data_IF_029983743913
#
_entry.id   IF_029983743913
#
_cell.length_a   1.000
_cell.length_b   1.000
_cell.length_c   1.000
_cell.angle_alpha   90.00
_cell.angle_beta   90.00
_cell.angle_gamma   90.00
#
_symmetry.space_group_name_H-M   'P 1'
#
loop_
_entity.id
_entity.type
_entity.pdbx_description
1 polymer ?
#
# COMPACT_ATOMS: atom_id res chain seq x y z
N UNK A 1 -5.58 3.86 39.74
CA UNK A 1 -4.54 4.07 38.54
C UNK A 1 -5.11 3.31 37.56
N UNK A 2 -5.58 4.75 36.87
CA UNK A 2 -6.39 3.92 35.81
C UNK A 2 -4.84 3.73 34.70
N UNK A 3 -5.23 3.79 33.15
CA UNK A 3 -3.80 3.63 32.50
C UNK A 3 -4.34 5.24 31.59
N UNK A 4 -3.05 6.09 31.50
CA UNK A 4 -3.40 6.82 31.18
C UNK A 4 -3.65 7.19 29.09
N UNK A 5 -5.03 6.92 28.80
CA UNK A 5 -5.22 6.52 27.64
C UNK A 5 -4.46 7.91 26.78
N UNK A 6 -3.19 7.94 26.50
CA UNK A 6 -2.55 9.15 26.21
C UNK A 6 -2.78 8.65 24.63
N UNK A 7 -3.73 10.06 24.22
CA UNK A 7 -4.96 10.24 22.82
C UNK A 7 -3.53 9.52 21.80
N UNK A 8 -3.66 8.11 20.98
CA UNK A 8 -3.35 7.47 20.11
C UNK A 8 -3.68 8.32 18.49
N UNK A 9 -2.68 9.59 19.07
CA UNK A 9 -2.67 11.15 17.64
C UNK A 9 -2.78 10.37 16.64
N UNK A 10 -4.21 9.76 15.75
CA UNK A 10 -4.35 9.76 15.13
C UNK A 10 -4.36 10.84 13.73
N UNK A 11 -3.21 10.56 12.15
CA UNK A 11 -3.35 11.81 11.61
C UNK A 11 -3.24 10.91 10.53
N UNK A 12 -3.87 11.87 9.35
CA UNK A 12 -4.39 11.45 8.09
C UNK A 12 -2.91 11.89 6.70
N UNK A 13 -2.34 10.79 6.29
CA UNK A 13 -1.51 11.24 5.34
C UNK A 13 -2.04 10.90 3.88
N UNK A 14 -2.19 11.87 3.17
CA UNK A 14 -2.78 11.54 1.67
C UNK A 14 -1.51 11.27 0.71
N UNK A 15 -1.19 10.29 -0.13
CA UNK A 15 -0.24 9.75 -1.19
C UNK A 15 -0.73 10.00 -2.21
N UNK A 16 -0.17 10.91 -3.01
CA UNK A 16 -0.79 11.15 -4.30
C UNK A 16 0.04 10.19 -5.16
N UNK A 17 -0.52 9.69 -6.17
CA UNK A 17 -0.33 8.05 -6.76
C UNK A 17 -0.54 8.77 -8.15
N UNK A 18 0.42 8.62 -9.63
CA UNK A 18 0.42 8.71 -10.73
C UNK A 18 -0.34 8.47 -11.38
N UNK A 19 -1.17 8.98 -12.46
CA UNK A 19 -2.28 8.44 -12.87
C UNK A 19 -1.86 6.82 -13.84
N UNK A 20 -0.78 6.95 -14.34
CA UNK A 20 -0.49 5.54 -14.45
C UNK A 20 -0.30 4.42 -13.43
N UNK A 21 -0.48 4.92 -12.58
CA UNK A 21 -0.23 3.52 -11.66
C UNK A 21 -1.71 3.06 -11.08
N UNK A 22 -2.73 4.08 -11.34
CA UNK A 22 -3.89 4.09 -10.60
C UNK A 22 -4.95 2.64 -10.49
N UNK A 23 -4.63 1.60 -11.76
CA UNK A 23 -5.28 0.60 -11.96
C UNK A 23 -4.66 -0.42 -10.99
N UNK A 24 -3.19 -0.16 -9.92
CA UNK A 24 -2.83 -0.90 -9.18
C UNK A 24 -2.87 -0.53 -7.77
N UNK A 25 -3.94 0.23 -7.40
CA UNK A 25 -4.12 1.11 -6.30
C UNK A 25 -4.68 0.02 -5.55
N UNK A 26 -5.83 -0.71 -5.41
CA UNK A 26 -6.74 -1.36 -5.19
C UNK A 26 -6.04 -2.73 -4.72
N UNK A 27 -5.13 -3.62 -5.70
CA UNK A 27 -4.38 -4.71 -5.27
C UNK A 27 -3.20 -4.37 -4.44
N UNK A 28 -2.65 -3.46 -4.34
CA UNK A 28 -1.93 -2.57 -3.47
C UNK A 28 -2.24 -2.44 -2.07
N UNK A 29 -3.71 -1.91 -1.93
CA UNK A 29 -4.26 -1.56 -0.69
C UNK A 29 -4.59 -2.73 -0.01
N UNK A 30 -5.15 -3.61 -0.58
CA UNK A 30 -4.85 -5.11 -0.06
C UNK A 30 -3.95 -5.96 0.90
N UNK A 31 -2.64 -5.80 0.35
CA UNK A 31 -1.72 -6.14 0.98
C UNK A 31 -1.39 -5.48 1.95
N UNK A 32 -1.25 -3.85 1.94
CA UNK A 32 -0.74 -2.94 2.96
C UNK A 32 -2.12 -3.09 4.03
N UNK A 33 -3.31 -3.90 4.14
CA UNK A 33 -3.82 -3.93 4.95
C UNK A 33 -3.45 -5.46 5.56
N UNK A 34 -2.70 -6.28 5.47
CA UNK A 34 -2.59 -7.12 6.07
C UNK A 34 -1.15 -6.69 6.87
N UNK A 35 -0.02 -6.25 6.33
CA UNK A 35 0.99 -5.51 6.69
C UNK A 35 0.92 -4.50 7.99
N UNK A 36 -0.39 -3.73 7.99
CA UNK A 36 -0.37 -2.40 8.66
C UNK A 36 -1.64 -2.62 9.23
N UNK A 37 -2.19 -3.53 10.31
CA UNK A 37 -3.69 -4.14 10.32
C UNK A 37 -4.31 -2.85 11.44
N UNK A 38 -3.31 -2.02 11.69
CA UNK A 38 -3.52 -0.68 12.53
C UNK A 38 -4.20 0.44 12.17
N UNK A 39 -3.47 0.52 10.67
CA UNK A 39 -3.60 1.82 9.85
C UNK A 39 -5.16 1.52 8.96
N UNK A 40 -5.84 2.51 8.68
CA UNK A 40 -6.60 2.37 7.57
C UNK A 40 -6.45 2.65 6.28
N UNK A 41 -6.43 2.46 4.94
CA UNK A 41 -6.66 2.50 3.99
C UNK A 41 -7.53 3.20 3.24
N UNK A 42 -7.54 4.01 2.41
CA UNK A 42 -9.07 4.37 1.23
C UNK A 42 -8.27 5.00 0.07
N UNK A 43 -8.97 4.38 -1.02
CA UNK A 43 -8.40 5.17 -2.61
C UNK A 43 -9.44 6.25 -2.46
N UNK A 44 -8.48 7.41 -3.00
CA UNK A 44 -9.07 8.48 -2.87
C UNK A 44 -8.71 9.11 -4.56
N UNK A 45 -9.61 8.80 -5.38
CA UNK A 45 -9.44 9.05 -7.03
C UNK A 45 -8.34 8.18 -7.63
N UNK A 46 -7.35 9.34 -7.28
CA UNK A 46 -5.36 9.27 -8.03
C UNK A 46 -4.60 9.06 -6.39
N UNK A 47 -5.22 9.16 -5.55
CA UNK A 47 -4.37 9.10 -4.02
C UNK A 47 -4.59 7.95 -3.11
N UNK A 48 -4.13 7.95 -2.16
CA UNK A 48 -4.45 6.67 -0.74
C UNK A 48 -4.45 7.78 0.17
N UNK A 49 -5.50 7.93 0.81
CA UNK A 49 -5.40 8.22 2.15
C UNK A 49 -5.17 7.15 3.03
N UNK A 50 -4.36 7.53 4.18
CA UNK A 50 -3.85 6.56 5.12
C UNK A 50 -4.20 7.05 6.51
N UNK A 51 -4.94 6.81 7.19
CA UNK A 51 -5.52 7.50 8.76
C UNK A 51 -3.92 5.93 9.40
N UNK A 52 -3.33 6.87 10.43
CA UNK A 52 -2.01 6.42 10.96
C UNK A 52 -2.30 6.39 12.41
N UNK A 53 -1.85 5.19 13.35
CA UNK A 53 -1.74 5.22 14.64
C UNK A 53 -0.57 6.33 15.19
N UNK A 54 -0.35 6.88 15.90
CA UNK A 54 1.04 7.33 17.16
C UNK A 54 1.86 6.68 16.65
N UNK A 55 3.00 7.08 16.46
CA UNK A 55 3.96 6.69 16.46
C UNK A 55 4.88 6.62 15.18
N UNK A 56 4.61 6.09 14.26
CA UNK A 56 4.82 5.76 12.34
C UNK A 56 5.03 7.21 11.95
N UNK A 57 6.26 7.11 11.12
CA UNK A 57 6.76 7.94 10.14
C UNK A 57 5.61 8.19 9.14
N UNK A 58 5.17 9.81 8.45
CA UNK A 58 4.17 10.23 7.73
C UNK A 58 5.21 9.78 6.09
N UNK A 59 6.59 10.20 6.40
CA UNK A 59 7.29 10.03 5.51
C UNK A 59 7.76 8.26 4.58
N UNK A 60 7.55 7.23 5.73
CA UNK A 60 7.64 6.06 5.75
C UNK A 60 6.50 5.47 5.14
N UNK A 61 5.19 6.16 5.64
CA UNK A 61 4.17 5.57 5.33
C UNK A 61 4.17 5.46 3.73
N UNK A 62 4.25 6.92 3.36
CA UNK A 62 4.37 7.74 1.98
C UNK A 62 5.25 6.83 0.70
N UNK A 63 6.19 6.39 1.35
CA UNK A 63 7.77 5.37 0.92
C UNK A 63 6.92 3.96 0.78
N UNK A 64 5.98 3.46 1.62
CA UNK A 64 5.70 2.44 2.08
C UNK A 64 4.20 2.24 1.08
N UNK A 65 3.65 3.15 0.70
CA UNK A 65 2.49 2.89 -0.45
C UNK A 65 2.66 3.03 -1.69
N UNK A 66 3.41 4.07 -2.00
CA UNK A 66 4.66 4.33 -3.26
C UNK A 66 5.31 2.86 -3.74
N UNK A 67 5.61 2.64 -3.14
CA UNK A 67 6.57 0.95 -3.00
C UNK A 67 5.44 0.06 -3.64
N UNK A 68 4.32 -0.14 -2.62
CA UNK A 68 3.38 -1.26 -2.73
C UNK A 68 2.99 -0.86 -4.23
N UNK A 69 2.58 0.38 -4.42
CA UNK A 69 1.57 0.27 -5.92
C UNK A 69 2.75 0.02 -6.93
N UNK A 70 4.46 0.54 -6.98
CA UNK A 70 5.14 0.08 -7.85
C UNK A 70 5.24 -1.12 -7.93
N UNK A 71 5.09 -2.12 -6.76
CA UNK A 71 5.51 -3.53 -7.24
C UNK A 71 4.35 -4.31 -7.55
N UNK A 72 2.77 -3.91 -7.81
CA UNK A 72 1.90 -4.13 -8.62
C UNK A 72 2.21 -4.42 -10.00
N UNK A 73 2.34 -2.82 -10.16
CA UNK A 73 2.63 -2.52 -11.49
C UNK A 73 3.52 -3.47 -12.36
N UNK A 74 4.59 -3.97 -11.58
CA UNK A 74 5.61 -4.75 -11.66
C UNK A 74 5.21 -6.18 -12.17
N UNK A 75 4.66 -6.47 -11.26
CA UNK A 75 4.16 -7.67 -11.19
C UNK A 75 2.93 -8.10 -11.90
N UNK A 76 2.31 -7.04 -12.50
CA UNK A 76 0.85 -6.87 -13.21
C UNK A 76 1.91 -7.10 -15.13
N UNK A 77 2.63 -6.33 -15.19
CA UNK A 77 3.42 -6.36 -16.21
C UNK A 77 3.64 -7.70 -16.82
N UNK A 78 5.13 -7.78 -15.46
CA UNK A 78 5.53 -9.11 -15.65
C UNK A 78 4.94 -10.75 -15.36
N UNK A 79 3.75 -10.71 -15.16
CA UNK A 79 3.29 -11.83 -15.01
C UNK A 79 2.89 -12.84 -15.79
N UNK A 80 2.96 -12.36 -17.62
CA UNK A 80 2.62 -13.01 -18.51
C UNK A 80 4.17 -13.86 -18.91
N UNK A 81 5.06 -12.96 -18.97
CA UNK A 81 6.42 -13.57 -19.15
C UNK A 81 6.99 -14.82 -17.94
N UNK A 82 6.75 -14.19 -16.71
CA UNK A 82 6.83 -14.91 -15.78
C UNK A 82 5.82 -16.45 -16.10
N UNK A 83 4.69 -16.51 -16.32
CA UNK A 83 3.65 -18.14 -16.58
C UNK A 83 4.62 -18.99 -17.84
N UNK A 84 4.98 -17.64 -19.05
CA UNK A 84 5.69 -18.43 -20.20
C UNK A 84 7.04 -18.98 -19.94
N UNK A 85 7.56 -18.08 -19.03
CA UNK A 85 9.11 -19.09 -19.05
C UNK A 85 9.27 -20.19 -17.43
N UNK A 86 8.25 -20.27 -16.70
CA UNK A 86 8.01 -21.29 -16.30
C UNK A 86 7.51 -22.49 -17.01
N UNK A 87 6.40 -22.56 -17.59
CA UNK A 87 5.89 -23.04 -18.80
C UNK A 87 6.52 -24.20 -19.52
N UNK A 88 7.60 -23.03 -20.06
CA UNK A 88 8.51 -23.78 -21.24
C UNK A 88 9.98 -24.53 -20.74
N UNK A 89 10.14 -24.61 -19.44
CA UNK A 89 10.86 -25.40 -18.43
C UNK A 89 9.92 -26.98 -18.17
N UNK A 90 8.55 -26.59 -17.73
CA UNK A 90 7.47 -27.69 -17.55
C UNK A 90 7.25 -28.42 -18.56
N UNK A 91 7.73 -27.82 -19.61
CA UNK A 91 7.04 -28.83 -20.79
C UNK A 91 7.57 -29.85 -21.18
#
# INVERSE_FOLDING_TARGET
MWPELSEIAEYEVVVEIPPQFTEYIDAALLRLQGLFPRCRFARVTNSVAVQLPGGLSEDQMRGTVAHAVYREKIYAETLAMRHSLVSAVMG
#
